data_IF_080082138778
#
_entry.id   IF_080082138778
#
_cell.length_a   1.000
_cell.length_b   1.000
_cell.length_c   1.000
_cell.angle_alpha   90.00
_cell.angle_beta   90.00
_cell.angle_gamma   90.00
#
_symmetry.space_group_name_H-M   'P 1'
#
loop_
_entity.id
_entity.type
_entity.pdbx_description
1 polymer ?
#
# COMPACT_ATOMS: atom_id res chain seq x y z
N UNK A 1 0.48 8.67 17.37
CA UNK A 1 0.52 8.67 15.52
C UNK A 1 1.82 8.87 14.81
N UNK A 2 2.81 8.11 14.85
CA UNK A 2 4.01 8.12 14.20
C UNK A 2 3.25 8.76 12.70
N UNK A 3 3.71 9.05 12.11
CA UNK A 3 3.54 9.60 10.32
C UNK A 3 4.74 8.50 9.88
N UNK A 4 4.24 7.51 9.28
CA UNK A 4 5.12 6.56 8.48
C UNK A 4 5.32 7.09 6.96
N UNK A 5 6.42 7.20 6.62
CA UNK A 5 7.04 7.59 5.53
C UNK A 5 6.43 7.15 4.32
N UNK A 6 6.17 7.74 2.98
CA UNK A 6 5.41 7.41 2.05
C UNK A 6 7.44 5.85 1.37
N UNK A 7 8.54 6.23 1.73
CA UNK A 7 9.25 5.17 1.19
C UNK A 7 9.24 4.14 2.15
N UNK A 8 8.79 4.27 3.53
CA UNK A 8 8.51 2.59 4.78
C UNK A 8 7.66 1.98 3.99
N UNK A 9 6.14 2.92 3.52
CA UNK A 9 5.25 2.27 2.62
C UNK A 9 5.27 1.31 1.25
N UNK A 10 5.94 2.19 0.62
CA UNK A 10 6.80 1.47 -0.63
C UNK A 10 7.47 0.61 -0.20
N UNK A 11 8.21 0.45 0.10
CA UNK A 11 9.16 -0.49 0.76
C UNK A 11 8.45 -2.22 1.14
N UNK A 12 7.67 -1.43 2.25
CA UNK A 12 6.87 -2.82 2.62
C UNK A 12 5.70 -3.51 1.65
N UNK A 13 4.94 -2.70 0.45
CA UNK A 13 4.72 -3.34 -0.79
C UNK A 13 5.42 -4.35 -1.71
N UNK A 14 6.86 -3.60 -1.96
CA UNK A 14 7.44 -4.02 -2.58
C UNK A 14 8.35 -5.44 -2.01
N UNK A 15 8.22 -5.72 -0.79
CA UNK A 15 8.97 -6.75 -0.17
C UNK A 15 7.71 -8.03 -0.01
N UNK A 16 6.27 -7.36 0.20
CA UNK A 16 5.54 -8.37 -0.27
C UNK A 16 5.23 -8.76 -1.18
N UNK A 17 5.06 -7.98 -2.29
CA UNK A 17 5.05 -8.25 -3.58
C UNK A 17 6.08 -9.35 -4.25
N UNK A 18 7.46 -9.31 -3.97
CA UNK A 18 8.65 -10.40 -3.86
C UNK A 18 9.01 -11.55 -3.44
N UNK A 19 8.12 -11.21 -2.08
CA UNK A 19 8.52 -11.76 -0.99
C UNK A 19 7.09 -13.45 -0.69
N UNK A 20 7.25 -14.27 0.55
CA UNK A 20 6.55 -15.11 0.21
C UNK A 20 5.28 -15.27 1.37
N UNK A 21 5.78 -13.84 2.16
CA UNK A 21 5.14 -13.59 3.20
C UNK A 21 3.87 -12.85 3.52
N UNK A 22 3.35 -13.44 4.53
CA UNK A 22 1.38 -12.94 4.47
C UNK A 22 1.92 -11.34 4.82
N UNK A 23 0.34 -10.70 3.80
CA UNK A 23 0.53 -9.51 4.24
C UNK A 23 0.08 -9.02 5.32
N UNK A 24 -0.46 -9.79 6.59
CA UNK A 24 -0.58 -9.50 8.01
C UNK A 24 1.00 -9.59 9.03
N UNK A 25 1.80 -10.45 8.30
CA UNK A 25 3.14 -10.27 8.94
C UNK A 25 3.91 -8.91 8.40
N UNK A 26 4.00 -8.52 7.20
CA UNK A 26 4.84 -7.64 6.05
C UNK A 26 4.12 -6.16 7.21
N UNK A 27 2.69 -5.90 7.23
CA UNK A 27 2.73 -5.19 7.84
C UNK A 27 2.35 -4.38 9.52
N UNK A 28 2.86 -6.08 10.22
CA UNK A 28 3.17 -6.01 11.42
C UNK A 28 4.73 -5.24 11.29
N UNK A 29 5.74 -5.98 10.69
CA UNK A 29 6.97 -5.57 10.42
C UNK A 29 7.23 -4.49 10.40
N UNK A 30 6.30 -3.85 9.71
CA UNK A 30 6.35 -1.97 8.87
C UNK A 30 5.81 -1.05 10.01
N UNK A 31 5.06 -1.66 11.48
CA UNK A 31 4.06 -0.90 11.92
C UNK A 31 2.84 0.05 10.83
N UNK A 32 2.05 -0.58 9.80
CA UNK A 32 1.64 -0.34 9.46
C UNK A 32 0.38 -1.33 9.32
N UNK A 33 -0.86 -0.60 9.97
CA UNK A 33 -2.23 -1.22 9.84
C UNK A 33 -2.77 -1.97 8.67
N UNK A 34 -2.97 -3.86 8.86
CA UNK A 34 -3.18 -4.18 8.14
C UNK A 34 -4.58 -3.55 7.05
N UNK A 35 -5.32 -3.09 7.27
CA UNK A 35 -6.22 -2.61 6.74
C UNK A 35 -5.89 -1.89 5.34
N UNK A 36 -5.10 -0.99 5.95
CA UNK A 36 -4.73 0.24 4.94
C UNK A 36 -3.12 -0.70 4.27
N UNK A 37 -2.85 -1.49 4.73
CA UNK A 37 -1.52 -2.23 4.05
C UNK A 37 -2.41 -3.28 2.90
N UNK A 38 -3.58 -3.69 3.41
CA UNK A 38 -4.05 -4.55 1.78
C UNK A 38 -5.06 -3.16 1.02
N UNK A 39 -4.96 -2.13 1.39
CA UNK A 39 -5.93 -1.24 0.32
C UNK A 39 -4.50 -0.60 -0.43
N UNK A 40 -3.88 -0.54 0.23
CA UNK A 40 -2.16 0.04 -0.43
C UNK A 40 -1.77 -1.07 -1.26
N UNK A 41 -1.85 -1.72 -1.03
CA UNK A 41 -1.22 -3.38 -1.85
C UNK A 41 -1.98 -3.18 -3.11
N UNK A 42 -3.75 -3.21 -2.96
CA UNK A 42 -4.53 -3.38 -4.33
C UNK A 42 -4.45 -1.84 -5.08
N UNK A 43 -4.13 -1.18 -4.61
CA UNK A 43 -3.96 0.28 -5.50
C UNK A 43 -2.42 0.19 -6.33
N UNK A 44 -1.73 -0.22 -5.64
CA UNK A 44 -0.45 -0.72 -6.52
C UNK A 44 -0.11 -1.66 -7.56
N UNK A 45 -1.13 -3.10 -7.05
CA UNK A 45 -1.70 -4.23 -8.12
C UNK A 45 -1.89 -3.24 -9.35
N UNK A 46 -3.19 -2.64 -9.38
CA UNK A 46 -3.86 -1.72 -10.11
C UNK A 46 -3.43 -0.62 -11.42
N UNK A 47 -2.41 -0.13 -10.19
CA UNK A 47 -1.74 1.03 -10.81
C UNK A 47 -0.60 1.35 -10.51
N UNK A 48 0.61 0.33 -10.31
CA UNK A 48 1.63 0.48 -10.00
C UNK A 48 1.70 1.56 -8.61
N UNK A 49 2.89 1.54 -8.86
CA UNK A 49 3.72 2.81 -7.75
C UNK A 49 2.82 4.51 -7.94
N UNK A 50 2.64 4.66 -9.15
CA UNK A 50 2.35 5.89 -9.54
C UNK A 50 0.98 6.26 -8.81
N UNK A 51 -0.41 5.18 -8.36
CA UNK A 51 -1.28 5.07 -7.95
C UNK A 51 -1.21 5.17 -6.30
N UNK A 52 -0.60 5.14 -5.95
CA UNK A 52 -0.11 5.22 -4.20
C UNK A 52 0.42 6.61 -4.21
N UNK A 53 1.40 7.60 -4.52
CA UNK A 53 2.00 8.77 -5.36
C UNK A 53 0.92 9.65 -5.68
N UNK A 54 0.17 9.89 -6.72
CA UNK A 54 -0.86 10.32 -7.68
C UNK A 54 -2.12 9.85 -7.20
N UNK A 55 -3.02 9.44 -5.87
CA UNK A 55 -4.21 8.92 -6.09
C UNK A 55 -5.05 9.65 -6.69
N UNK A 56 -6.16 9.17 -7.62
CA UNK A 56 -7.37 10.00 -9.08
C UNK A 56 -7.29 10.22 -8.00
N UNK A 57 -7.54 11.83 -9.18
CA UNK A 57 -8.61 12.31 -8.39
C UNK A 57 -10.12 12.21 -8.45
N UNK A 58 -10.32 12.33 -6.80
CA UNK A 58 -11.94 11.94 -6.88
C UNK A 58 -13.17 12.27 -7.42
N UNK A 59 -12.74 12.23 -9.01
CA UNK A 59 -13.43 12.37 -9.91
C UNK A 59 -15.30 11.40 -9.91
N UNK A 60 -16.38 11.61 -9.76
CA UNK A 60 -17.42 11.01 -9.87
C UNK A 60 -17.32 9.58 -10.40
N UNK A 61 -16.54 9.21 -11.35
CA UNK A 61 -15.57 7.69 -12.31
C UNK A 61 -15.61 6.75 -11.25
N UNK A 62 -14.90 6.96 -10.44
CA UNK A 62 -14.43 5.82 -9.54
C UNK A 62 -15.35 5.28 -8.83
N UNK A 63 -15.93 3.98 -9.90
CA UNK A 63 -16.54 2.58 -8.87
C UNK A 63 -15.72 1.70 -9.14
N UNK A 64 -15.81 1.30 -7.78
CA UNK A 64 -15.28 -0.09 -7.02
C UNK A 64 -15.88 -0.91 -7.05
#
# INVERSE_FOLDING_TARGET
MTKISWDTKITAIEEYLTGTTAKTAVAKKFGISTFLFQIMVGIYELYGRNGLMNPPEISGTFRI
#
